data_IF_386859061769
#
_entry.id   IF_386859061769
#
_cell.length_a   1.000
_cell.length_b   1.000
_cell.length_c   1.000
_cell.angle_alpha   90.00
_cell.angle_beta   90.00
_cell.angle_gamma   90.00
#
_symmetry.space_group_name_H-M   'P 1'
#
loop_
_entity.id
_entity.type
_entity.pdbx_description
1 polymer ?
#
# COMPACT_ATOMS: atom_id res chain seq x y z
N UNK A 1 32.86 1.69 -5.65
CA UNK A 1 32.43 1.63 -4.43
C UNK A 1 30.89 3.07 -4.40
N UNK A 2 29.94 2.73 -4.98
CA UNK A 2 28.96 3.64 -5.10
C UNK A 2 27.92 3.81 -3.74
N UNK A 3 27.95 4.12 -2.71
CA UNK A 3 26.56 4.35 -1.60
C UNK A 3 25.74 5.12 -2.35
N UNK A 4 24.74 4.66 -3.01
CA UNK A 4 23.00 5.19 -3.30
C UNK A 4 22.40 5.54 -1.84
N UNK A 5 22.74 6.76 -1.11
CA UNK A 5 21.38 7.11 -0.51
C UNK A 5 20.37 7.26 -0.83
N UNK A 6 19.03 6.77 0.18
CA UNK A 6 17.90 6.67 -0.13
C UNK A 6 17.07 5.87 -0.25
N UNK A 7 15.82 5.49 0.59
CA UNK A 7 14.49 4.60 0.12
C UNK A 7 13.41 5.05 -0.80
N UNK A 8 13.91 5.59 -1.86
CA UNK A 8 12.87 6.40 -2.60
C UNK A 8 11.87 5.33 -3.19
N UNK A 9 10.86 5.86 -2.80
CA UNK A 9 9.49 5.06 -3.34
C UNK A 9 9.26 5.75 -5.21
N UNK A 10 8.85 4.39 -6.38
CA UNK A 10 7.97 4.78 -7.07
C UNK A 10 6.89 5.84 -7.33
N UNK A 11 6.21 6.09 -8.42
CA UNK A 11 5.21 7.45 -8.19
C UNK A 11 4.20 6.42 -7.78
N UNK A 12 4.06 5.02 -8.56
CA UNK A 12 3.32 4.18 -8.15
C UNK A 12 3.05 3.91 -6.64
N UNK A 13 3.95 3.55 -5.90
CA UNK A 13 4.25 2.83 -4.66
C UNK A 13 3.86 3.97 -3.72
N UNK A 14 3.69 5.71 -4.06
CA UNK A 14 3.69 6.83 -3.31
C UNK A 14 2.44 6.65 -3.56
N UNK A 15 1.68 6.33 -4.30
CA UNK A 15 0.21 6.72 -4.57
C UNK A 15 -0.14 5.29 -3.91
N UNK A 16 -0.09 4.22 -3.75
CA UNK A 16 -0.34 3.66 -2.98
C UNK A 16 -0.63 3.69 -1.62
N UNK A 17 1.18 3.96 -1.28
CA UNK A 17 1.05 4.56 -0.03
C UNK A 17 -0.04 5.79 0.20
N UNK A 18 0.20 6.15 -0.11
CA UNK A 18 -1.11 7.71 0.11
C UNK A 18 -2.72 6.88 -0.10
N UNK A 19 -3.22 5.93 -0.60
CA UNK A 19 -4.31 5.88 -0.79
C UNK A 19 -4.63 4.86 0.72
N UNK A 20 -3.97 4.03 1.13
CA UNK A 20 -3.39 3.52 2.10
C UNK A 20 -3.54 4.35 3.39
N UNK A 21 -3.17 5.29 3.50
CA UNK A 21 -2.78 6.67 4.23
C UNK A 21 -4.49 7.13 4.77
N UNK A 22 -4.95 7.17 3.29
CA UNK A 22 -6.62 8.08 3.48
C UNK A 22 -7.51 6.90 3.59
N UNK A 23 -7.69 5.51 3.93
CA UNK A 23 -8.05 4.49 3.93
C UNK A 23 -7.38 3.55 4.99
N UNK A 24 -7.19 3.77 5.96
CA UNK A 24 -6.47 2.67 6.99
C UNK A 24 -7.20 1.74 7.33
N UNK A 25 -6.69 0.73 7.26
CA UNK A 25 -7.34 -0.83 7.85
C UNK A 25 -8.88 -1.16 6.97
N UNK A 26 -9.05 -0.44 5.79
CA UNK A 26 -10.24 -0.81 4.62
C UNK A 26 -9.78 -1.87 4.08
N UNK A 27 -8.61 -1.98 3.20
CA UNK A 27 -8.57 -3.18 2.29
C UNK A 27 -7.18 -4.06 2.70
N UNK A 28 -7.90 -5.33 2.52
CA UNK A 28 -6.65 -6.55 2.02
C UNK A 28 -5.90 -6.27 0.68
N UNK A 29 -4.57 -6.65 0.98
CA UNK A 29 -3.57 -6.68 -0.19
C UNK A 29 -4.09 -7.01 -1.73
N UNK A 30 -4.98 -7.78 -1.68
CA UNK A 30 -5.63 -8.41 -2.23
C UNK A 30 -6.64 -7.66 -3.32
N UNK A 31 -7.59 -6.77 -2.20
CA UNK A 31 -9.33 -6.17 -2.36
C UNK A 31 -8.52 -4.90 -2.68
N UNK A 32 -7.47 -4.40 -2.28
CA UNK A 32 -7.01 -3.02 -3.02
C UNK A 32 -6.46 -3.08 -4.04
N UNK A 33 -5.71 -3.87 -4.71
CA UNK A 33 -5.20 -4.82 -5.98
C UNK A 33 -6.63 -4.53 -6.78
N UNK A 34 -7.44 -5.42 -6.91
CA UNK A 34 -8.80 -5.30 -7.18
C UNK A 34 -9.46 -3.87 -7.42
N UNK A 35 -9.88 -3.47 -6.45
CA UNK A 35 -10.04 -1.78 -6.78
C UNK A 35 -9.48 -1.18 -7.70
N UNK A 36 -8.15 -1.07 -7.11
CA UNK A 36 -7.27 0.09 -8.19
C UNK A 36 -7.54 -0.62 -9.54
N UNK A 37 -7.63 -1.84 -10.35
CA UNK A 37 -7.51 -2.35 -11.59
C UNK A 37 -8.85 -2.13 -11.65
N UNK A 38 -9.83 -2.20 -11.32
CA UNK A 38 -11.27 -2.16 -11.93
C UNK A 38 -11.98 -3.58 -11.98
N UNK A 39 -11.47 -4.31 -11.21
CA UNK A 39 -12.02 -5.62 -11.65
C UNK A 39 -13.41 -5.78 -11.56
N UNK A 40 -14.08 -6.03 -12.06
CA UNK A 40 -15.87 -6.77 -12.14
C UNK A 40 -15.95 -6.81 -11.13
N UNK A 41 -15.35 -7.84 -10.54
CA UNK A 41 -15.53 -8.13 -9.11
C UNK A 41 -15.58 -7.72 -7.57
N UNK A 42 -14.92 -6.91 -7.69
CA UNK A 42 -15.07 -5.79 -6.76
C UNK A 42 -16.27 -4.73 -6.58
N UNK A 43 -17.11 -4.98 -5.26
CA UNK A 43 -17.90 -4.06 -4.38
C UNK A 43 -17.43 -2.95 -4.02
N UNK A 44 -17.92 -1.95 -4.47
CA UNK A 44 -17.28 -0.54 -4.13
C UNK A 44 -17.13 0.30 -4.98
N UNK A 45 -17.99 0.68 -6.58
CA UNK A 45 -17.45 1.06 -6.93
C UNK A 45 -17.41 2.74 -7.21
N UNK A 46 -17.54 3.23 -6.11
CA UNK A 46 -18.03 4.48 -5.22
C UNK A 46 -16.83 5.10 -4.97
N UNK A 47 -15.64 4.29 -4.74
CA UNK A 47 -14.28 4.95 -4.19
C UNK A 47 -13.75 5.77 -5.64
N UNK A 48 -13.07 6.75 -5.52
CA UNK A 48 -12.53 7.89 -6.36
C UNK A 48 -11.48 7.17 -7.15
N UNK A 49 -10.77 6.03 -6.26
CA UNK A 49 -8.99 5.61 -6.92
C UNK A 49 -9.70 4.47 -7.61
N UNK A 50 -11.10 4.26 -7.89
CA UNK A 50 -11.28 2.62 -8.80
C UNK A 50 -10.93 2.78 -10.14
N UNK A 51 -10.64 1.64 -10.21
CA UNK A 51 -9.86 1.54 -11.91
C UNK A 51 -8.84 2.44 -12.18
N UNK A 52 -8.62 3.17 -11.34
CA UNK A 52 -7.10 4.17 -11.33
C UNK A 52 -5.94 3.47 -11.94
N UNK A 53 -5.91 2.39 -11.76
CA UNK A 53 -4.62 1.60 -12.78
C UNK A 53 -4.81 0.53 -13.39
N UNK A 54 -6.34 0.37 -14.08
CA UNK A 54 -6.88 0.17 -15.49
C UNK A 54 -5.75 -0.45 -16.41
N UNK A 55 -4.40 0.22 -16.45
CA UNK A 55 -3.69 0.26 -17.47
C UNK A 55 -2.69 -1.26 -17.06
N UNK A 56 -2.51 -1.50 -15.55
CA UNK A 56 -1.63 -1.91 -14.89
C UNK A 56 -2.74 -3.58 -14.77
N UNK A 57 -1.57 -4.21 -14.44
CA UNK A 57 -1.80 -5.92 -14.09
C UNK A 57 -2.00 -5.92 -12.70
N UNK A 58 -3.35 -6.48 -11.95
CA UNK A 58 -3.71 -6.89 -10.74
C UNK A 58 -2.26 -7.50 -9.78
N UNK A 59 -1.24 -8.46 -10.54
CA UNK A 59 0.14 -8.91 -9.97
C UNK A 59 1.36 -8.08 -9.46
N UNK A 60 1.13 -7.01 -10.48
CA UNK A 60 1.57 -5.57 -10.73
C UNK A 60 1.33 -5.23 -9.46
N UNK A 61 0.47 -4.28 -9.22
CA UNK A 61 -0.20 -3.80 -8.35
C UNK A 61 -0.34 -4.79 -6.84
N UNK A 62 -0.24 -5.88 -6.78
CA UNK A 62 -0.21 -6.63 -5.52
C UNK A 62 1.57 -6.98 -4.90
N UNK A 63 2.16 -7.03 -6.18
CA UNK A 63 3.39 -6.89 -6.12
C UNK A 63 4.39 -5.76 -5.60
N UNK A 64 3.95 -4.66 -5.61
CA UNK A 64 4.04 -3.34 -5.30
C UNK A 64 3.71 -3.28 -3.89
N UNK A 65 2.46 -3.04 -3.58
CA UNK A 65 1.84 -3.57 -2.20
C UNK A 65 2.64 -4.80 -1.12
N UNK A 66 2.99 -5.41 -2.14
CA UNK A 66 4.14 -6.21 -1.14
C UNK A 66 5.41 -5.78 -1.01
N UNK A 67 5.80 -5.23 -1.85
CA UNK A 67 7.36 -4.30 -1.56
C UNK A 67 7.61 -3.29 -0.74
N UNK A 68 5.77 -2.61 -0.21
CA UNK A 68 5.80 -1.86 0.38
C UNK A 68 5.80 -2.29 2.10
N UNK A 69 5.17 -3.05 1.92
CA UNK A 69 5.42 -3.69 3.25
C UNK A 69 6.37 -4.25 3.84
N UNK A 70 7.25 -5.20 3.09
CA UNK A 70 8.78 -5.12 2.71
C UNK A 70 9.98 -4.28 3.88
N UNK A 71 9.47 -3.22 2.72
CA UNK A 71 10.12 -2.01 2.97
C UNK A 71 9.87 -1.30 3.88
N UNK A 72 8.82 -1.45 5.08
CA UNK A 72 7.90 -1.09 6.12
C UNK A 72 7.64 0.03 6.00
N UNK A 73 6.88 0.58 4.86
CA UNK A 73 5.83 2.04 4.79
C UNK A 73 4.73 1.28 5.09
N UNK A 74 4.11 0.08 4.44
CA UNK A 74 2.85 -0.39 4.68
C UNK A 74 3.04 -1.66 6.03
N UNK A 75 2.24 -1.83 6.85
CA UNK A 75 1.54 -3.17 7.65
C UNK A 75 0.42 -3.80 7.29
N UNK A 76 0.32 -4.81 8.08
CA UNK A 76 -0.81 -5.88 7.92
C UNK A 76 -1.19 -5.57 9.71
N UNK A 77 -2.39 -5.16 10.05
CA UNK A 77 -3.38 -5.31 10.92
C UNK A 77 -3.98 -6.57 11.32
N UNK A 78 -4.20 -6.92 12.71
CA UNK A 78 -4.56 -7.69 12.95
C UNK A 78 -5.66 -8.68 12.09
N UNK A 79 -6.38 -7.90 11.43
CA UNK A 79 -7.19 -8.48 10.53
C UNK A 79 -7.03 -8.56 8.92
N UNK A 80 -5.67 -8.59 9.01
CA UNK A 80 -4.51 -9.11 7.35
C UNK A 80 -5.30 -7.57 6.28
N UNK A 81 -5.01 -6.48 7.01
CA UNK A 81 -5.76 -5.17 6.62
C UNK A 81 -4.54 -4.19 6.48
N UNK A 82 -4.38 -3.20 5.32
CA UNK A 82 -3.35 -2.67 4.81
C UNK A 82 -3.23 -2.00 5.89
N UNK A 83 -2.47 -0.91 6.61
CA UNK A 83 -2.02 -0.13 6.81
C UNK A 83 -1.26 0.50 6.80
N UNK A 84 -0.95 1.81 7.03
CA UNK A 84 0.47 2.69 7.01
C UNK A 84 1.41 2.26 8.41
N UNK A 85 2.93 1.73 8.22
CA UNK A 85 3.33 1.55 9.34
C UNK A 85 3.90 2.73 10.23
N UNK A 86 3.63 2.93 11.44
CA UNK A 86 3.97 3.62 12.24
C UNK A 86 5.25 3.89 12.42
N UNK A 87 5.70 5.11 12.09
CA UNK A 87 6.95 5.00 12.59
C UNK A 87 8.03 4.38 13.21
N UNK A 88 8.69 3.93 13.68
CA UNK A 88 9.61 3.36 14.76
C UNK A 88 9.91 4.42 15.63
N UNK A 89 9.41 5.41 16.03
CA UNK A 89 9.46 6.29 17.06
C UNK A 89 8.30 6.89 18.01
N UNK A 90 8.61 5.53 19.00
CA UNK A 90 8.02 5.38 20.21
C UNK A 90 8.40 4.13 20.65
N UNK A 91 9.38 3.40 20.65
CA UNK A 91 10.01 2.82 21.83
C UNK A 91 11.41 3.31 22.56
N UNK A 92 11.61 4.58 22.61
CA UNK A 92 12.20 4.99 23.68
C UNK A 92 12.43 4.75 25.01
N UNK A 93 12.68 3.43 25.34
CA UNK A 93 12.81 3.35 26.67
C UNK A 93 13.62 3.74 27.62
N UNK A 94 13.13 5.39 28.32
CA UNK A 94 13.92 5.36 29.46
C UNK A 94 13.86 4.87 30.28
N UNK A 95 15.08 4.25 30.36
CA UNK A 95 16.21 3.79 32.05
C UNK A 95 16.38 4.14 32.94
#
# INVERSE_FOLDING_TARGET
MTQLSGNQLTALQQTLLDIVRKYPGRFSRSGLAKMLVGAKSWQGREYPEYGRFSDRGRKEITWQIDSLIQQSYLRLDGRNRLAPALSPKEFDVDV
#
